data_IF_088652182987
#
_entry.id   IF_088652182987
#
_cell.length_a   1.000
_cell.length_b   1.000
_cell.length_c   1.000
_cell.angle_alpha   90.00
_cell.angle_beta   90.00
_cell.angle_gamma   90.00
#
_symmetry.space_group_name_H-M   'P 1'
#
loop_
_entity.id
_entity.type
_entity.pdbx_description
1 polymer ?
#
# COMPACT_ATOMS: atom_id res chain seq x y z
N UNK A 1 -7.43 -8.97 21.31
CA UNK A 1 -6.52 -9.30 22.14
C UNK A 1 -6.31 -9.42 23.49
N UNK A 2 -7.37 -8.99 24.62
CA UNK A 2 -7.29 -9.46 25.69
C UNK A 2 -7.65 -10.49 26.56
N UNK A 3 -8.75 -10.66 25.83
CA UNK A 3 -9.17 -12.75 25.99
C UNK A 3 -8.31 -13.65 26.29
N UNK A 4 -7.58 -13.77 25.07
CA UNK A 4 -6.76 -15.12 24.94
C UNK A 4 -5.14 -14.93 25.92
N UNK A 5 -4.79 -13.89 26.06
CA UNK A 5 -3.36 -13.97 27.12
C UNK A 5 -4.37 -14.22 28.87
N UNK A 6 -5.21 -13.75 29.23
CA UNK A 6 -6.03 -13.65 30.21
C UNK A 6 -6.16 -15.87 30.19
N UNK A 7 -6.59 -16.33 29.23
CA UNK A 7 -6.82 -17.73 29.24
C UNK A 7 -5.75 -18.17 29.33
N UNK A 8 -4.83 -17.89 29.02
CA UNK A 8 -3.60 -18.93 29.40
C UNK A 8 -2.83 -18.25 30.59
N UNK A 9 -2.99 -17.25 31.00
CA UNK A 9 -2.69 -17.63 32.32
C UNK A 9 -3.32 -17.85 33.36
N UNK A 10 -4.69 -18.02 33.51
CA UNK A 10 -5.42 -18.67 33.70
C UNK A 10 -5.34 -20.37 33.98
N UNK A 11 -4.95 -21.00 32.86
CA UNK A 11 -4.79 -21.86 32.64
C UNK A 11 -3.51 -22.50 33.40
N UNK A 12 -2.12 -21.76 32.99
CA UNK A 12 -1.12 -22.10 34.05
C UNK A 12 -1.43 -21.88 35.31
N UNK A 13 -2.23 -20.82 35.95
CA UNK A 13 -2.67 -21.15 37.20
C UNK A 13 -3.44 -22.47 37.48
N UNK A 14 -4.12 -22.56 37.09
CA UNK A 14 -4.87 -23.75 37.28
C UNK A 14 -4.31 -25.21 37.07
N UNK A 15 -3.05 -25.21 36.47
CA UNK A 15 -2.08 -26.12 36.71
C UNK A 15 -1.33 -26.58 37.46
N UNK A 16 -0.84 -25.09 38.32
CA UNK A 16 -0.19 -25.04 39.53
C UNK A 16 -1.14 -25.48 40.41
N UNK A 17 -2.34 -24.82 40.50
CA UNK A 17 -3.16 -25.37 41.44
C UNK A 17 -3.20 -26.58 41.82
N UNK A 18 -3.95 -27.33 40.40
CA UNK A 18 -3.34 -28.72 40.81
C UNK A 18 -2.78 -29.21 40.83
N UNK A 19 -1.22 -28.95 41.14
CA UNK A 19 -0.02 -29.82 41.22
C UNK A 19 0.14 -29.32 43.02
N UNK A 20 -0.65 -28.57 43.35
CA UNK A 20 -0.56 -28.37 44.67
C UNK A 20 -1.41 -29.33 45.34
N UNK A 21 -2.62 -28.90 45.19
CA UNK A 21 -3.42 -30.28 45.56
C UNK A 21 -3.41 -31.68 45.40
N UNK A 22 -2.63 -31.88 44.49
CA UNK A 22 -2.49 -33.66 44.23
C UNK A 22 -0.64 -33.52 45.03
N UNK A 23 -0.56 -32.97 45.51
CA UNK A 23 1.15 -33.03 46.54
C UNK A 23 0.25 -32.75 47.71
N UNK A 24 -1.12 -32.07 47.99
CA UNK A 24 -1.77 -32.06 49.56
C UNK A 24 -2.45 -33.45 49.75
N UNK A 25 -3.01 -33.55 48.61
CA UNK A 25 -4.40 -35.42 48.76
C UNK A 25 -3.63 -36.14 48.83
N UNK A 26 -2.58 -36.31 48.38
CA UNK A 26 -1.51 -37.64 48.45
C UNK A 26 -0.79 -37.69 49.09
N UNK A 27 -0.64 -38.04 50.28
CA UNK A 27 0.69 -37.52 51.44
C UNK A 27 1.70 -38.48 50.99
N UNK A 28 3.35 -39.05 50.82
CA UNK A 28 3.78 -39.92 50.57
C UNK A 28 3.61 -41.57 51.61
N UNK A 29 2.63 -42.79 51.13
CA UNK A 29 2.64 -43.94 52.56
C UNK A 29 4.14 -44.61 51.93
N UNK A 30 4.88 -44.79 52.61
CA UNK A 30 6.22 -45.55 52.01
C UNK A 30 5.96 -47.35 52.31
N UNK A 31 5.47 -47.68 51.58
CA UNK A 31 5.24 -48.96 50.97
C UNK A 31 5.12 -49.29 49.42
N UNK A 32 6.33 -49.69 48.71
CA UNK A 32 6.59 -49.52 47.70
C UNK A 32 5.65 -50.44 46.41
N UNK A 33 5.56 -50.28 45.27
CA UNK A 33 6.68 -49.64 44.44
C UNK A 33 6.18 -49.86 42.99
N UNK A 34 5.39 -48.59 42.74
CA UNK A 34 5.67 -47.82 41.75
C UNK A 34 5.62 -46.40 42.01
N UNK A 35 6.18 -45.59 41.16
CA UNK A 35 6.60 -44.24 41.66
C UNK A 35 5.40 -43.35 40.74
N UNK A 36 4.26 -43.59 41.42
CA UNK A 36 3.40 -42.51 40.85
C UNK A 36 3.32 -40.78 40.45
N UNK A 37 4.23 -40.36 41.72
CA UNK A 37 4.37 -39.86 42.02
C UNK A 37 5.90 -39.22 40.42
N UNK A 38 6.41 -39.27 40.28
CA UNK A 38 7.63 -39.29 39.31
C UNK A 38 6.74 -39.56 37.88
N UNK A 39 5.64 -40.60 37.79
CA UNK A 39 5.03 -40.61 36.38
C UNK A 39 3.73 -39.16 36.61
N UNK A 40 3.42 -38.67 37.16
CA UNK A 40 2.27 -37.73 37.27
C UNK A 40 3.24 -36.57 36.85
N UNK A 41 4.40 -35.97 37.41
CA UNK A 41 5.12 -34.87 37.48
C UNK A 41 6.07 -34.82 35.91
N UNK A 42 6.21 -36.56 34.99
CA UNK A 42 6.18 -36.44 33.57
C UNK A 42 5.31 -36.07 32.96
N UNK A 43 4.21 -37.02 32.95
CA UNK A 43 3.19 -36.49 31.96
C UNK A 43 2.85 -34.93 32.34
N UNK A 44 2.51 -34.33 33.33
CA UNK A 44 2.77 -32.93 33.63
C UNK A 44 3.93 -32.19 33.04
N UNK A 45 5.45 -32.39 33.04
CA UNK A 45 5.87 -31.35 32.33
C UNK A 45 6.28 -31.99 30.87
N UNK A 46 5.55 -32.63 30.53
CA UNK A 46 5.47 -33.02 28.87
C UNK A 46 4.46 -32.27 28.40
N UNK A 47 2.96 -31.79 28.91
CA UNK A 47 2.16 -31.25 28.65
C UNK A 47 2.45 -30.08 28.82
N UNK A 48 2.97 -29.29 29.60
CA UNK A 48 3.82 -27.97 29.81
C UNK A 48 4.48 -27.33 28.53
N UNK A 49 5.55 -28.76 28.65
CA UNK A 49 5.98 -28.49 27.22
C UNK A 49 5.26 -28.23 25.81
N UNK A 50 4.75 -28.93 25.98
CA UNK A 50 3.86 -28.30 24.74
C UNK A 50 2.83 -27.43 24.55
N UNK A 51 2.39 -27.18 25.88
CA UNK A 51 1.66 -26.07 26.05
C UNK A 51 2.59 -24.71 25.48
N UNK A 52 3.57 -24.31 26.21
CA UNK A 52 4.56 -23.82 26.36
C UNK A 52 5.07 -23.50 24.43
N UNK A 53 5.23 -24.69 23.93
CA UNK A 53 5.79 -24.77 22.67
C UNK A 53 4.61 -23.80 21.56
N UNK A 54 3.15 -24.14 22.01
CA UNK A 54 2.16 -23.90 21.03
C UNK A 54 1.54 -22.64 21.42
N UNK A 55 2.10 -21.84 22.50
CA UNK A 55 2.19 -20.39 22.75
C UNK A 55 3.29 -19.28 21.91
N UNK A 56 4.45 -20.17 22.14
CA UNK A 56 5.83 -19.77 20.97
C UNK A 56 5.14 -19.73 19.75
N UNK A 57 4.98 -20.89 19.13
CA UNK A 57 4.58 -20.96 17.81
C UNK A 57 3.48 -20.02 17.66
N UNK A 58 2.01 -19.62 18.03
CA UNK A 58 1.14 -18.78 18.31
C UNK A 58 1.66 -17.12 17.77
N UNK A 59 2.19 -17.07 19.01
CA UNK A 59 2.92 -15.51 19.15
C UNK A 59 3.97 -14.90 18.00
N UNK A 60 4.80 -16.14 17.22
CA UNK A 60 5.32 -16.15 16.07
C UNK A 60 4.58 -15.80 14.76
N UNK A 61 3.66 -16.62 14.93
CA UNK A 61 2.47 -16.41 13.89
C UNK A 61 1.66 -14.61 13.78
N UNK A 62 1.36 -14.50 14.95
CA UNK A 62 0.64 -12.96 15.45
C UNK A 62 1.33 -12.17 14.54
N UNK A 63 3.03 -12.33 15.24
CA UNK A 63 4.05 -11.33 14.19
C UNK A 63 3.95 -11.03 13.22
N UNK A 64 4.21 -12.27 12.70
CA UNK A 64 4.62 -12.18 10.89
C UNK A 64 3.09 -12.11 10.35
N UNK A 65 1.73 -12.10 10.98
CA UNK A 65 0.76 -11.17 10.26
C UNK A 65 0.56 -9.99 10.26
N UNK A 66 1.42 -9.39 11.32
CA UNK A 66 0.87 -8.06 11.98
C UNK A 66 1.85 -7.28 10.80
N UNK A 67 3.12 -7.73 10.67
CA UNK A 67 4.02 -6.91 9.85
C UNK A 67 4.16 -7.34 8.42
N UNK A 68 3.36 -8.63 8.03
CA UNK A 68 2.00 -8.74 6.75
C UNK A 68 1.52 -7.30 6.44
N UNK A 69 0.30 -7.21 7.43
CA UNK A 69 -0.40 -5.83 7.73
C UNK A 69 -0.03 -4.62 7.63
N UNK A 70 1.41 -4.66 8.55
CA UNK A 70 1.59 -3.04 8.83
C UNK A 70 2.35 -2.93 6.80
N UNK A 71 3.08 -3.92 6.55
CA UNK A 71 3.72 -3.65 5.11
C UNK A 71 2.53 -3.70 4.01
N UNK A 72 0.99 -4.41 3.95
CA UNK A 72 0.30 -3.77 3.20
C UNK A 72 -0.55 -2.43 3.13
N UNK A 73 -0.50 -2.37 4.37
CA UNK A 73 -1.15 -1.01 4.70
C UNK A 73 -0.12 0.39 4.50
N UNK A 74 1.00 0.39 4.96
CA UNK A 74 1.96 1.49 4.55
C UNK A 74 2.25 0.94 2.70
N UNK A 75 1.85 0.17 2.00
CA UNK A 75 2.28 0.52 0.87
C UNK A 75 0.97 0.65 0.16
N UNK A 76 -0.28 0.80 0.57
CA UNK A 76 -1.71 1.15 0.40
C UNK A 76 -1.46 2.71 0.59
N UNK A 77 -0.57 3.11 1.83
CA UNK A 77 -0.77 4.38 1.94
C UNK A 77 0.12 4.92 0.92
N UNK A 78 1.26 4.82 1.30
CA UNK A 78 2.13 5.38 -0.26
C UNK A 78 1.40 5.96 -1.56
N UNK A 79 0.42 4.68 -1.84
CA UNK A 79 -0.14 4.75 -3.56
C UNK A 79 -1.29 5.43 -3.20
N UNK A 80 -2.25 5.73 -2.11
CA UNK A 80 -2.94 6.87 -1.95
C UNK A 80 -2.12 8.27 -1.99
N UNK A 81 -1.10 8.47 -0.89
CA UNK A 81 -0.50 9.64 -1.17
C UNK A 81 0.15 10.34 -1.94
N UNK A 82 0.58 8.96 -2.79
CA UNK A 82 1.12 9.08 -4.41
C UNK A 82 -0.15 9.78 -5.11
N UNK A 83 -1.18 9.61 -4.86
CA UNK A 83 -2.35 9.88 -5.90
C UNK A 83 -2.86 11.22 -5.45
N UNK A 84 -2.83 11.50 -4.23
CA UNK A 84 -3.46 13.25 -3.66
C UNK A 84 -2.01 13.98 -3.94
N UNK A 85 -0.65 13.49 -4.10
CA UNK A 85 0.37 14.53 -4.68
C UNK A 85 -0.24 14.50 -5.87
N UNK A 86 -0.41 13.87 -7.05
CA UNK A 86 -0.64 14.10 -8.40
C UNK A 86 -1.35 14.68 -8.72
N UNK A 87 -2.76 14.00 -7.77
CA UNK A 87 -4.11 15.04 -8.29
C UNK A 87 -3.88 17.13 -7.80
N UNK A 88 -2.93 16.93 -6.39
CA UNK A 88 -2.98 18.70 -6.30
C UNK A 88 -1.70 19.22 -7.42
N UNK A 89 -0.92 18.50 -7.53
CA UNK A 89 -0.07 18.99 -8.59
C UNK A 89 -0.53 19.52 -10.10
N UNK A 90 -1.50 18.30 -10.30
CA UNK A 90 -2.39 18.25 -12.18
C UNK A 90 -3.47 19.62 -11.77
N UNK A 91 -4.05 19.66 -10.97
CA UNK A 91 -4.81 21.00 -10.57
C UNK A 91 -3.98 22.31 -10.41
N UNK A 92 -3.06 22.45 -9.96
CA UNK A 92 -2.50 23.76 -10.10
C UNK A 92 -2.07 24.13 -10.97
N UNK A 93 -1.08 22.84 -12.27
CA UNK A 93 -0.66 23.05 -13.17
C UNK A 93 -1.89 23.68 -14.12
N UNK A 94 -3.19 22.55 -14.44
CA UNK A 94 -4.01 23.06 -15.29
C UNK A 94 -4.69 24.87 -15.13
N UNK A 95 -4.48 25.14 -13.66
CA UNK A 95 -4.68 26.59 -13.39
C UNK A 95 -3.99 27.16 -14.11
N UNK A 96 -2.54 27.21 -14.39
CA UNK A 96 -1.45 27.96 -14.53
C UNK A 96 -1.43 27.99 -16.30
N UNK A 97 -2.08 26.98 -16.83
CA UNK A 97 -2.26 26.75 -18.31
C UNK A 97 -3.87 27.55 -18.98
N UNK A 98 -4.26 27.35 -18.15
CA UNK A 98 -5.63 28.47 -18.37
C UNK A 98 -5.30 29.87 -18.08
N UNK A 99 -4.34 30.25 -17.03
CA UNK A 99 -3.84 31.64 -16.72
C UNK A 99 -2.98 31.69 -18.21
N UNK A 100 -2.02 31.17 -18.49
CA UNK A 100 -1.47 31.11 -19.72
C UNK A 100 -2.32 31.41 -21.28
N UNK A 101 -2.94 30.21 -21.66
CA UNK A 101 -4.16 30.73 -22.78
C UNK A 101 -5.11 32.09 -22.24
N UNK A 102 -5.35 32.57 -21.36
CA UNK A 102 -5.89 33.85 -21.16
C UNK A 102 -5.67 35.25 -21.54
N UNK A 103 -4.00 35.00 -21.20
CA UNK A 103 -2.74 35.79 -21.46
C UNK A 103 -2.35 35.82 -22.89
N UNK A 104 -2.73 34.65 -23.72
CA UNK A 104 -2.50 33.97 -25.19
C UNK A 104 -0.99 33.66 -24.99
N UNK A 105 -0.70 33.10 -24.42
CA UNK A 105 0.66 32.53 -24.31
C UNK A 105 0.85 31.21 -24.16
N UNK A 106 0.24 30.64 -25.63
CA UNK A 106 0.35 29.52 -25.91
C UNK A 106 1.54 28.56 -25.98
N UNK A 107 3.02 28.73 -26.05
CA UNK A 107 3.59 28.22 -25.40
C UNK A 107 3.76 27.81 -24.25
N UNK A 108 3.89 28.60 -23.61
CA UNK A 108 3.30 28.39 -21.94
C UNK A 108 2.21 27.10 -21.52
N UNK A 109 1.08 27.66 -22.21
CA UNK A 109 0.02 26.85 -22.33
C UNK A 109 0.43 25.66 -22.62
N UNK A 110 0.39 25.20 -23.82
CA UNK A 110 0.97 23.39 -24.46
C UNK A 110 2.27 23.10 -23.22
N UNK A 111 3.21 23.84 -22.78
CA UNK A 111 4.20 23.61 -21.71
C UNK A 111 3.22 23.18 -21.03
N UNK A 112 2.13 23.57 -19.75
CA UNK A 112 1.57 23.26 -18.82
C UNK A 112 0.43 22.01 -19.35
N UNK A 113 0.05 22.04 -20.30
CA UNK A 113 -1.02 20.73 -20.54
C UNK A 113 0.16 19.78 -20.85
N UNK A 114 0.99 20.05 -21.18
CA UNK A 114 1.94 19.05 -21.07
C UNK A 114 2.90 17.90 -19.98
N UNK A 115 2.77 18.79 -19.01
CA UNK A 115 3.06 18.97 -17.34
C UNK A 115 2.23 18.12 -17.08
N UNK A 116 0.64 18.72 -17.46
CA UNK A 116 -0.70 18.29 -16.86
C UNK A 116 -0.24 16.25 -17.36
N UNK A 117 -0.17 16.65 -18.73
CA UNK A 117 -0.18 14.83 -19.21
C UNK A 117 0.96 14.07 -18.95
N UNK A 118 2.10 14.42 -17.98
CA UNK A 118 3.00 14.01 -17.25
C UNK A 118 2.64 13.44 -16.24
N UNK A 119 1.56 14.43 -15.13
CA UNK A 119 0.75 13.87 -13.94
C UNK A 119 -0.22 12.85 -14.29
N UNK A 120 -1.12 12.88 -15.64
CA UNK A 120 -2.08 11.91 -15.25
C UNK A 120 -1.41 10.48 -15.98
N UNK A 121 -0.11 10.21 -16.63
CA UNK A 121 0.33 9.29 -16.87
C UNK A 121 1.14 8.74 -16.01
N UNK A 122 1.35 9.48 -14.24
CA UNK A 122 1.72 8.37 -13.33
C UNK A 122 1.08 7.51 -12.64
N UNK A 123 -0.53 8.23 -12.96
CA UNK A 123 -1.34 7.10 -12.51
C UNK A 123 -2.62 6.78 -13.23
N UNK A 124 -2.18 6.86 -14.80
CA UNK A 124 -3.09 6.25 -15.96
C UNK A 124 -4.61 6.44 -15.87
N UNK A 125 -4.37 8.16 -15.79
CA UNK A 125 -5.61 8.34 -15.49
C UNK A 125 -6.44 8.69 -16.85
N UNK A 126 -7.23 8.69 -17.79
CA UNK A 126 -7.63 8.63 -18.71
C UNK A 126 -8.31 10.06 -19.07
N UNK A 127 -9.21 10.13 -18.18
CA UNK A 127 -10.06 11.29 -17.54
C UNK A 127 -9.39 12.61 -17.96
N UNK A 128 -8.19 12.82 -17.09
CA UNK A 128 -7.07 13.56 -17.17
C UNK A 128 -6.39 13.79 -18.45
N UNK A 129 -6.40 12.84 -18.47
CA UNK A 129 -4.93 12.35 -20.01
C UNK A 129 -5.76 13.12 -21.19
N UNK A 130 -7.08 12.51 -21.40
CA UNK A 130 -7.84 12.70 -22.51
C UNK A 130 -8.18 14.72 -22.41
N UNK A 131 -8.56 15.00 -21.42
CA UNK A 131 -8.67 16.78 -21.34
C UNK A 131 -7.64 17.73 -21.45
N UNK A 132 -6.57 16.72 -21.27
CA UNK A 132 -5.09 17.47 -21.56
C UNK A 132 -5.34 17.47 -23.11
N UNK A 133 -5.05 16.26 -23.73
CA UNK A 133 -5.11 16.00 -25.31
C UNK A 133 -6.03 16.61 -26.43
N UNK A 134 -7.28 16.69 -25.83
CA UNK A 134 -8.14 17.79 -26.42
C UNK A 134 -7.82 18.96 -26.31
N UNK A 135 -7.68 19.91 -24.98
CA UNK A 135 -7.08 21.01 -25.06
C UNK A 135 -5.80 21.23 -26.05
N UNK A 136 -4.68 20.45 -26.06
CA UNK A 136 -3.59 20.53 -27.19
C UNK A 136 -3.95 20.89 -28.03
N UNK A 137 -4.91 20.10 -28.97
CA UNK A 137 -5.64 20.00 -30.20
C UNK A 137 -6.29 21.32 -30.60
N UNK A 138 -6.79 21.57 -29.82
CA UNK A 138 -7.58 22.86 -30.05
C UNK A 138 -6.65 23.86 -29.95
N UNK A 139 -5.14 24.26 -28.65
CA UNK A 139 -4.14 25.00 -28.61
C UNK A 139 -3.54 25.18 -30.19
N UNK A 140 -2.90 24.25 -31.03
CA UNK A 140 -2.65 23.51 -31.76
C UNK A 140 -2.69 23.80 -33.19
N UNK A 141 -4.54 23.86 -33.41
CA UNK A 141 -5.43 24.46 -34.24
C UNK A 141 -5.31 25.48 -34.55
N UNK A 142 -5.04 26.25 -33.47
CA UNK A 142 -5.19 27.78 -33.46
C UNK A 142 -4.30 28.64 -34.16
N UNK A 143 -4.19 28.87 -35.44
CA UNK A 143 -3.11 29.35 -36.60
C UNK A 143 -2.69 30.78 -36.07
N UNK A 144 -2.94 31.31 -34.64
CA UNK A 144 -2.81 32.19 -34.62
C UNK A 144 -1.10 32.79 -33.91
N UNK A 145 -0.64 32.22 -33.20
CA UNK A 145 0.69 32.26 -32.33
C UNK A 145 1.62 30.94 -32.99
N UNK A 146 3.10 31.20 -33.16
CA UNK A 146 4.12 30.38 -33.74
C UNK A 146 4.33 29.86 -32.23
N UNK A 147 3.62 28.06 -32.72
CA UNK A 147 4.11 27.44 -31.34
C UNK A 147 5.79 26.74 -31.11
N UNK A 148 6.67 27.10 -30.26
CA UNK A 148 8.16 26.75 -30.36
C UNK A 148 8.25 25.16 -30.42
N UNK A 149 9.11 24.79 -31.16
CA UNK A 149 9.95 23.54 -30.69
C UNK A 149 9.81 22.39 -29.87
N UNK A 150 10.15 23.51 -28.69
CA UNK A 150 10.62 22.92 -27.29
C UNK A 150 9.18 22.82 -26.36
N UNK A 151 8.25 23.53 -26.32
CA UNK A 151 7.09 23.43 -26.48
C UNK A 151 6.33 22.21 -26.59
N UNK A 152 6.48 21.75 -28.50
CA UNK A 152 6.27 20.62 -29.19
C UNK A 152 6.77 19.44 -28.61
N UNK A 153 8.31 19.43 -28.22
CA UNK A 153 8.98 18.34 -28.05
C UNK A 153 8.23 18.00 -26.29
N UNK A 154 8.31 18.58 -25.90
CA UNK A 154 8.11 18.55 -24.21
C UNK A 154 6.72 18.03 -24.26
N UNK A 155 5.44 17.84 -25.61
CA UNK A 155 4.34 17.77 -25.36
C UNK A 155 4.23 16.26 -25.81
N UNK A 156 5.16 16.13 -26.55
CA UNK A 156 5.45 14.28 -27.69
C UNK A 156 5.93 13.78 -26.36
N UNK A 157 7.07 13.92 -25.89
CA UNK A 157 7.69 13.32 -24.79
C UNK A 157 6.70 12.91 -23.30
N UNK A 158 5.47 13.75 -23.05
CA UNK A 158 4.06 13.81 -22.31
C UNK A 158 3.25 12.69 -22.82
N UNK A 159 2.92 12.93 -23.82
CA UNK A 159 2.13 11.89 -24.87
C UNK A 159 2.82 10.60 -24.90
N UNK A 160 4.22 10.20 -25.19
CA UNK A 160 4.48 8.74 -25.55
C UNK A 160 4.22 7.99 -23.90
N UNK A 161 4.59 8.70 -23.27
CA UNK A 161 4.45 8.17 -21.82
C UNK A 161 2.87 7.60 -21.45
N UNK A 162 2.17 8.54 -22.42
CA UNK A 162 0.28 7.56 -22.24
C UNK A 162 -0.32 6.69 -23.56
N UNK A 163 0.78 6.50 -24.14
CA UNK A 163 0.36 5.44 -25.56
C UNK A 163 0.35 4.13 -24.63
N UNK A 164 0.46 3.75 -23.54
CA UNK A 164 0.55 2.88 -22.98
C UNK A 164 -1.18 2.23 -22.31
N UNK A 165 -1.80 2.97 -22.50
CA UNK A 165 -3.19 3.46 -21.52
C UNK A 165 -4.26 4.32 -22.67
N UNK A 166 -3.70 4.98 -23.62
CA UNK A 166 -5.08 6.02 -24.23
C UNK A 166 -4.20 5.92 -25.73
N UNK A 167 -5.57 5.77 -26.37
CA UNK A 167 -5.42 6.08 -27.71
C UNK A 167 -5.33 7.10 -28.58
N UNK A 168 -6.06 8.02 -27.80
CA UNK A 168 -5.59 9.31 -28.58
C UNK A 168 -4.98 9.76 -28.19
N UNK A 169 -3.83 9.79 -27.28
CA UNK A 169 -2.33 10.00 -27.21
C UNK A 169 -1.73 9.76 -28.63
N UNK A 170 -1.75 8.68 -28.75
CA UNK A 170 -1.16 8.20 -30.42
C UNK A 170 -1.56 8.79 -31.31
N UNK A 171 -2.83 8.91 -31.55
CA UNK A 171 -3.79 9.69 -32.46
C UNK A 171 -3.06 11.50 -33.29
N UNK A 172 -2.71 11.64 -31.97
CA UNK A 172 -2.04 12.78 -31.25
C UNK A 172 -1.20 12.96 -31.49
N UNK A 173 0.23 11.99 -31.18
CA UNK A 173 1.16 12.24 -31.67
C UNK A 173 1.61 12.14 -33.39
N UNK A 174 1.09 11.22 -33.85
CA UNK A 174 1.10 10.78 -35.62
C UNK A 174 0.43 12.26 -36.22
N UNK A 175 -0.52 13.17 -35.30
CA UNK A 175 -0.91 14.27 -36.22
C UNK A 175 -0.09 15.51 -36.47
N UNK A 176 1.13 15.99 -35.03
CA UNK A 176 1.78 16.45 -34.37
C UNK A 176 2.89 16.11 -35.70
N UNK A 177 3.31 15.20 -36.24
CA UNK A 177 4.24 14.83 -37.69
C UNK A 177 3.92 15.80 -38.14
N UNK A 178 2.79 16.52 -38.96
CA UNK A 178 1.89 16.97 -39.69
C UNK A 178 1.81 18.45 -39.72
N UNK A 179 1.74 18.82 -38.23
CA UNK A 179 1.63 20.43 -37.89
C UNK A 179 2.72 21.57 -38.02
#
# INVERSE_FOLDING_TARGET
MKKESWALLLSSVAVLISLVAICVACPHKAELGFDYQGVIVGILSLLVTVLIGWQIYNALEIKKEIKKEIDSSLSQFEKRSLGAIINSQYTYILRDAYIAKTINDYNRYILDLANGLYFASLISDIEKTDFCISNAINALKNKGSKIEESSIKQLKESLYLCTGYSKKSIELLESIGHF
#
